data_IF_169739444243
#
_entry.id   IF_169739444243
#
_cell.length_a   1.000
_cell.length_b   1.000
_cell.length_c   1.000
_cell.angle_alpha   90.00
_cell.angle_beta   90.00
_cell.angle_gamma   90.00
#
_symmetry.space_group_name_H-M   'P 1'
#
loop_
_entity.id
_entity.type
_entity.pdbx_description
1 polymer ?
#
# COMPACT_ATOMS: atom_id res chain seq x y z
N UNK A 1 14.81 3.59 14.36
CA UNK A 1 15.43 4.50 14.69
C UNK A 1 14.77 6.29 14.53
N UNK A 2 14.38 6.76 13.18
CA UNK A 2 13.90 7.37 13.27
C UNK A 2 13.33 8.23 14.14
N UNK A 3 12.35 7.84 14.58
CA UNK A 3 10.83 8.45 15.42
C UNK A 3 11.60 8.82 16.68
N UNK A 4 12.80 7.23 17.15
CA UNK A 4 13.59 7.69 18.32
C UNK A 4 14.35 8.83 18.31
N UNK A 5 14.97 9.44 16.98
CA UNK A 5 15.55 10.49 17.00
C UNK A 5 14.92 11.48 17.17
N UNK A 6 13.99 11.65 16.50
CA UNK A 6 12.99 12.72 16.89
C UNK A 6 12.21 12.69 17.80
N UNK A 7 12.77 12.09 19.30
CA UNK A 7 12.01 12.43 20.40
C UNK A 7 11.22 11.45 20.83
N UNK A 8 10.41 10.18 20.28
CA UNK A 8 9.25 9.81 20.20
C UNK A 8 9.95 8.48 21.87
N UNK A 9 8.79 8.48 22.36
CA UNK A 9 9.15 7.26 23.39
C UNK A 9 8.25 5.98 22.50
N UNK A 10 8.87 4.87 23.88
CA UNK A 10 8.88 4.01 22.82
C UNK A 10 7.16 3.64 23.07
N UNK A 11 6.86 4.01 24.20
CA UNK A 11 4.71 3.82 23.85
C UNK A 11 4.59 4.53 23.13
N UNK A 12 4.62 5.96 22.67
CA UNK A 12 4.04 6.56 21.24
C UNK A 12 4.31 5.63 19.90
N UNK A 13 5.71 5.17 19.81
CA UNK A 13 5.87 4.23 18.37
C UNK A 13 5.48 2.72 18.55
N UNK A 14 5.00 2.14 19.61
CA UNK A 14 3.82 1.31 19.80
C UNK A 14 2.73 1.55 19.86
N UNK A 15 1.86 2.47 20.16
CA UNK A 15 0.61 3.07 19.84
C UNK A 15 0.66 3.71 18.24
N UNK A 16 1.65 4.38 17.70
CA UNK A 16 1.56 4.40 16.04
C UNK A 16 0.93 3.25 15.81
N UNK A 17 1.92 1.90 15.97
CA UNK A 17 2.14 0.04 15.60
C UNK A 17 0.59 0.16 15.43
N UNK A 18 0.08 -0.39 16.55
CA UNK A 18 -1.01 -0.70 17.27
C UNK A 18 -2.09 -0.02 16.33
N UNK A 19 -2.52 0.71 16.52
CA UNK A 19 -3.54 1.40 15.58
C UNK A 19 -3.45 1.51 14.39
N UNK A 20 -1.89 1.27 13.52
CA UNK A 20 -2.07 1.37 12.13
C UNK A 20 -2.34 -0.14 11.86
N UNK A 21 -2.41 -1.29 12.75
CA UNK A 21 -2.33 -2.29 12.42
C UNK A 21 -4.29 -2.62 12.77
N UNK A 22 -4.93 -1.96 13.69
CA UNK A 22 -6.15 -1.85 13.85
C UNK A 22 -6.61 -1.50 12.66
N UNK A 23 -6.76 -0.33 12.19
CA UNK A 23 -6.30 0.08 11.09
C UNK A 23 -6.40 -0.79 9.84
N UNK A 24 -5.89 -1.48 9.42
CA UNK A 24 -5.32 -2.41 8.53
C UNK A 24 -6.42 -3.70 8.45
N UNK A 25 -6.58 -3.93 9.59
CA UNK A 25 -7.79 -5.01 9.43
C UNK A 25 -8.92 -4.47 9.17
N UNK A 26 -9.34 -3.53 9.48
CA UNK A 26 -10.83 -2.72 9.08
C UNK A 26 -10.67 -2.60 7.15
N UNK A 27 -9.56 -2.04 6.93
CA UNK A 27 -9.40 -1.39 5.80
C UNK A 27 -9.75 -2.88 4.49
N UNK A 28 -8.64 -4.23 5.36
CA UNK A 28 -8.46 -5.54 5.07
C UNK A 28 -10.06 -6.34 4.19
N UNK A 29 -10.69 -5.82 5.69
CA UNK A 29 -12.13 -6.12 5.23
C UNK A 29 -13.12 -5.38 4.17
N UNK A 30 -12.40 -4.09 4.35
CA UNK A 30 -13.52 -3.31 3.05
C UNK A 30 -12.80 -3.67 1.77
N UNK A 31 -11.50 -4.24 1.62
CA UNK A 31 -11.14 -4.17 -0.05
C UNK A 31 -11.48 -4.60 -0.77
N UNK A 32 -12.26 -5.73 -0.27
CA UNK A 32 -12.74 -6.93 -1.86
C UNK A 32 -14.12 -6.07 -2.26
N UNK A 33 -14.63 -5.30 -0.79
CA UNK A 33 -16.28 -4.62 -1.60
C UNK A 33 -15.52 -3.23 -2.45
N UNK A 34 -14.71 -2.30 -1.80
CA UNK A 34 -13.94 -1.35 -2.68
C UNK A 34 -13.19 -1.86 -4.09
N UNK A 35 -12.56 -3.09 -4.31
CA UNK A 35 -12.15 -3.31 -5.55
C UNK A 35 -13.30 -3.53 -6.29
N UNK A 36 -14.10 -4.30 -6.11
CA UNK A 36 -15.03 -4.80 -7.00
C UNK A 36 -15.90 -3.61 -7.28
N UNK A 37 -16.42 -2.69 -6.50
CA UNK A 37 -16.70 -1.32 -7.13
C UNK A 37 -16.55 -0.58 -8.05
N UNK A 38 -15.17 -0.32 -7.75
CA UNK A 38 -14.51 1.01 -8.41
C UNK A 38 -13.35 0.10 -9.78
N UNK A 39 -13.51 -0.98 -9.99
CA UNK A 39 -12.66 -2.04 -11.02
C UNK A 39 -10.93 -2.28 -9.93
N UNK A 40 -10.41 -2.92 -10.47
CA UNK A 40 -9.25 -3.32 -10.11
C UNK A 40 -7.98 -2.53 -10.25
N UNK A 41 -8.15 -1.80 -11.17
CA UNK A 41 -7.07 -0.96 -11.88
C UNK A 41 -6.98 -0.02 -10.92
N UNK A 42 -8.45 0.99 -11.18
CA UNK A 42 -8.69 2.27 -10.66
C UNK A 42 -8.58 1.85 -8.92
N UNK A 43 -8.93 1.03 -8.33
CA UNK A 43 -8.71 0.63 -7.16
C UNK A 43 -7.04 0.85 -6.50
N UNK A 44 -6.62 0.13 -7.27
CA UNK A 44 -4.91 0.11 -6.81
C UNK A 44 -4.18 1.37 -6.69
N UNK A 45 -4.36 2.01 -8.55
CA UNK A 45 -3.87 3.69 -8.65
C UNK A 45 -4.36 4.49 -7.38
N UNK A 46 -5.74 4.40 -7.00
CA UNK A 46 -5.85 5.55 -6.26
C UNK A 46 -5.42 5.26 -4.73
N UNK A 47 -5.71 3.82 -4.38
CA UNK A 47 -5.30 3.57 -2.54
C UNK A 47 -3.65 3.29 -2.94
N UNK A 48 -2.93 2.85 -4.14
CA UNK A 48 -1.53 2.69 -3.80
C UNK A 48 -1.24 4.16 -3.70
N UNK A 49 -1.71 5.39 -4.28
CA UNK A 49 -1.05 6.82 -4.06
C UNK A 49 -1.76 7.68 -3.20
N UNK A 50 -2.97 7.17 -2.42
CA UNK A 50 -2.88 7.61 -0.90
C UNK A 50 -1.64 6.86 0.09
N UNK A 51 -1.74 5.39 -0.40
CA UNK A 51 -1.39 4.77 1.07
C UNK A 51 0.21 4.74 1.43
N UNK A 52 0.98 4.88 -0.29
CA UNK A 52 2.19 5.28 0.14
C UNK A 52 3.00 6.42 -0.11
N UNK A 53 2.48 7.38 -1.52
CA UNK A 53 2.96 8.34 -1.47
C UNK A 53 2.77 9.75 -0.38
N UNK A 54 1.56 9.53 0.01
CA UNK A 54 1.20 10.60 0.84
C UNK A 54 1.62 10.23 2.01
N UNK A 55 1.77 9.36 3.10
CA UNK A 55 2.36 8.90 4.02
C UNK A 55 4.00 9.28 3.71
N UNK A 56 4.91 8.20 2.58
CA UNK A 56 5.85 9.23 2.69
C UNK A 56 6.38 10.40 3.00
N UNK A 57 5.41 11.29 1.80
CA UNK A 57 5.41 12.79 1.78
C UNK A 57 5.43 13.36 3.75
N UNK A 58 4.28 12.79 4.18
CA UNK A 58 4.46 12.97 6.06
C UNK A 58 5.36 12.36 6.27
N UNK A 59 5.77 11.64 6.16
CA UNK A 59 7.64 10.92 6.91
C UNK A 59 8.43 11.57 7.20
N UNK A 60 8.85 12.38 5.99
CA UNK A 60 10.02 13.13 5.19
C UNK A 60 9.71 14.38 5.90
N UNK A 61 8.55 15.19 6.17
CA UNK A 61 8.65 15.84 7.65
C UNK A 61 7.91 16.28 8.63
N UNK A 62 7.08 14.65 8.68
CA UNK A 62 7.49 14.43 10.47
C UNK A 62 8.82 15.05 11.48
N UNK A 63 7.75 15.62 12.18
CA UNK A 63 8.54 16.21 13.43
C UNK A 63 8.03 16.13 14.87
N UNK A 64 6.81 15.02 15.21
CA UNK A 64 6.06 14.81 16.18
C UNK A 64 5.37 13.42 16.11
N UNK A 65 4.81 12.95 17.21
CA UNK A 65 4.15 12.10 17.61
C UNK A 65 2.83 11.66 16.35
N UNK A 66 1.91 13.18 16.51
CA UNK A 66 0.55 13.57 15.45
C UNK A 66 1.13 12.95 13.80
N UNK A 67 1.92 13.36 13.53
CA UNK A 67 2.52 13.42 12.32
C UNK A 67 2.95 11.79 12.06
N UNK A 68 3.44 11.02 12.57
CA UNK A 68 3.77 9.49 12.43
C UNK A 68 2.24 8.86 13.05
N UNK A 69 1.18 9.54 13.49
CA UNK A 69 0.29 8.52 13.73
C UNK A 69 -0.76 8.89 12.41
N UNK A 70 -0.68 10.31 12.16
CA UNK A 70 -1.30 10.61 10.88
C UNK A 70 -1.53 9.66 9.45
N UNK A 71 0.33 9.40 9.00
CA UNK A 71 0.59 8.81 8.35
C UNK A 71 0.19 7.67 8.51
N UNK A 72 0.58 6.40 9.82
CA UNK A 72 0.37 5.63 9.48
C UNK A 72 -0.92 5.01 9.72
N UNK A 73 -2.42 6.25 9.93
CA UNK A 73 -3.48 5.69 9.61
C UNK A 73 -3.99 6.17 7.98
N UNK A 74 -3.64 7.20 7.49
CA UNK A 74 -3.01 6.81 5.72
C UNK A 74 -2.37 5.66 4.91
N UNK A 75 -1.20 5.43 5.59
CA UNK A 75 -0.52 4.41 4.99
C UNK A 75 -1.46 3.03 5.09
N UNK A 76 -2.12 2.95 6.60
CA UNK A 76 -3.05 1.42 6.26
C UNK A 76 -4.70 1.17 5.79
N UNK A 77 -4.62 1.84 4.76
CA UNK A 77 -5.10 1.87 3.25
C UNK A 77 -4.30 1.03 2.09
N UNK A 78 -3.40 0.76 2.52
CA UNK A 78 -2.78 -0.08 1.67
C UNK A 78 -3.08 -1.32 1.60
N UNK A 79 -3.83 -1.96 2.38
CA UNK A 79 -4.43 -3.31 2.53
C UNK A 79 -5.81 -3.40 1.23
N UNK A 80 -6.24 -2.30 0.97
CA UNK A 80 -7.18 -2.33 -0.14
C UNK A 80 -6.46 -2.30 -1.02
N UNK A 81 -5.43 -1.78 -1.79
CA UNK A 81 -4.43 -2.00 -2.59
C UNK A 81 -3.85 -3.36 -2.67
N UNK A 82 -3.55 -3.92 -1.54
CA UNK A 82 -2.72 -5.33 -1.52
C UNK A 82 -4.34 -6.31 -2.52
N UNK A 83 -5.38 -5.95 -2.21
CA UNK A 83 -6.34 -6.84 -2.44
C UNK A 83 -6.62 -6.57 -4.28
N UNK A 84 -7.11 -5.43 -4.22
CA UNK A 84 -7.08 -4.77 -5.43
C UNK A 84 -5.76 -5.33 -6.44
N UNK A 85 -4.34 -5.47 -6.00
CA UNK A 85 -3.37 -5.68 -6.76
C UNK A 85 -3.11 -6.79 -7.13
N UNK A 86 -3.63 -8.01 -6.14
CA UNK A 86 -3.17 -9.12 -6.13
C UNK A 86 -4.56 -9.85 -7.14
N UNK A 87 -5.90 -9.38 -7.26
CA UNK A 87 -7.21 -9.54 -8.21
C UNK A 87 -6.49 -9.57 -9.66
N UNK A 88 -5.77 -7.94 -9.35
CA UNK A 88 -5.48 -7.65 -11.26
C UNK A 88 -3.95 -8.72 -11.21
N UNK A 89 -3.40 -8.83 -11.06
CA UNK A 89 -2.18 -9.80 -11.13
C UNK A 89 -2.63 -11.26 -11.25
N UNK A 90 -3.47 -11.63 -10.70
CA UNK A 90 -4.03 -13.43 -10.72
C UNK A 90 -4.90 -13.03 -11.89
N UNK A 91 -5.67 -12.31 -11.92
CA UNK A 91 -6.40 -12.32 -13.20
C UNK A 91 -5.96 -12.69 -14.55
N UNK A 92 -4.91 -11.41 -14.97
CA UNK A 92 -4.44 -11.12 -16.16
C UNK A 92 -3.24 -12.03 -16.21
N UNK A 93 -2.77 -13.14 -15.29
CA UNK A 93 -1.70 -13.76 -15.51
C UNK A 93 -2.61 -15.34 -15.97
N UNK A 94 -1.69 -16.26 -16.90
CA UNK A 94 -2.59 -17.26 -17.28
C UNK A 94 -2.12 -18.58 -16.00
N UNK A 95 -2.79 -19.45 -15.79
CA UNK A 95 -2.78 -20.14 -14.17
C UNK A 95 -1.70 -20.69 -14.22
N UNK A 96 -0.91 -21.57 -15.42
CA UNK A 96 0.40 -22.10 -15.77
C UNK A 96 1.95 -21.24 -15.04
N UNK A 97 1.28 -19.92 -14.68
CA UNK A 97 2.35 -19.04 -14.89
C UNK A 97 2.47 -18.22 -13.59
N UNK A 98 0.66 -18.22 -12.82
CA UNK A 98 0.68 -17.48 -11.39
C UNK A 98 2.25 -17.95 -10.26
N UNK A 99 2.24 -19.63 -10.12
CA UNK A 99 3.11 -19.81 -9.05
C UNK A 99 4.87 -19.23 -9.16
N UNK A 100 5.27 -19.16 -10.87
CA UNK A 100 6.33 -18.45 -11.16
C UNK A 100 6.32 -16.82 -10.92
N UNK A 101 5.28 -16.30 -11.44
CA UNK A 101 5.42 -15.05 -11.63
C UNK A 101 5.52 -14.39 -9.51
N UNK A 102 4.68 -14.93 -8.82
CA UNK A 102 4.85 -14.87 -7.74
C UNK A 102 5.82 -15.22 -6.73
N UNK A 103 6.82 -16.03 -7.48
CA UNK A 103 7.91 -16.32 -7.24
C UNK A 103 8.78 -15.21 -7.49
N UNK A 104 9.09 -14.82 -8.30
CA UNK A 104 9.73 -13.75 -9.13
C UNK A 104 9.75 -12.19 -8.26
N UNK A 105 8.31 -11.99 -7.89
CA UNK A 105 7.84 -11.10 -7.45
C UNK A 105 8.39 -11.03 -5.71
N UNK A 106 8.59 -12.33 -5.39
CA UNK A 106 9.16 -12.54 -3.93
C UNK A 106 10.87 -12.30 -4.22
N UNK A 107 11.24 -13.01 -4.95
CA UNK A 107 12.95 -13.12 -5.09
C UNK A 107 13.38 -11.26 -5.60
N UNK A 108 12.30 -10.38 -6.31
CA UNK A 108 13.02 -9.14 -6.35
C UNK A 108 12.45 -8.39 -4.65
N UNK A 109 11.70 -8.66 -4.52
CA UNK A 109 11.41 -8.36 -3.08
C UNK A 109 12.94 -8.58 -1.88
N UNK A 110 13.27 -9.96 -1.85
CA UNK A 110 14.55 -10.13 -1.52
C UNK A 110 15.71 -9.62 -2.16
N UNK A 111 15.82 -9.19 -3.30
CA UNK A 111 16.76 -8.02 -3.63
C UNK A 111 16.80 -7.14 -2.98
N UNK A 112 15.90 -6.47 -1.99
CA UNK A 112 15.68 -4.87 -1.73
C UNK A 112 16.86 -5.22 -0.73
N UNK A 113 16.75 -6.39 -0.03
CA UNK A 113 17.51 -6.12 1.58
C UNK A 113 19.53 -5.97 1.42
N UNK A 114 19.78 -6.24 0.16
CA UNK A 114 21.09 -5.69 -0.41
C UNK A 114 21.52 -4.14 -0.37
N UNK A 115 20.23 -3.42 -0.72
CA UNK A 115 20.13 -1.64 0.01
C UNK A 115 20.57 -1.72 1.37
N UNK A 116 19.95 -2.91 2.36
CA UNK A 116 20.48 -2.36 3.92
C UNK A 116 21.83 -1.66 4.26
N UNK A 117 22.78 -2.40 3.88
CA UNK A 117 24.15 -1.96 3.67
C UNK A 117 24.15 -0.64 3.61
N UNK A 118 23.95 -0.28 2.33
CA UNK A 118 24.01 1.22 2.06
C UNK A 118 23.00 1.88 2.29
N UNK A 119 22.11 1.86 2.93
CA UNK A 119 21.39 2.82 4.10
C UNK A 119 22.10 2.85 5.37
N UNK A 120 22.66 2.22 6.03
CA UNK A 120 23.74 1.96 7.47
C UNK A 120 24.30 2.90 7.02
N UNK A 121 25.25 2.55 5.73
CA UNK A 121 26.58 3.56 5.65
C UNK A 121 26.03 4.98 5.62
N UNK A 122 25.31 5.62 4.81
CA UNK A 122 24.98 6.74 5.02
C UNK A 122 24.03 7.32 5.98
N UNK A 123 23.38 6.67 7.36
CA UNK A 123 23.11 6.78 8.34
C UNK A 123 24.69 7.52 9.04
N UNK A 124 25.42 6.47 9.20
CA UNK A 124 26.67 6.64 9.98
C UNK A 124 27.51 7.71 9.15
N UNK A 125 27.12 8.53 8.22
CA UNK A 125 28.01 9.30 7.45
C UNK A 125 27.43 10.70 7.66
N UNK A 126 26.01 10.83 7.59
CA UNK A 126 25.31 12.22 7.75
C UNK A 126 24.36 11.95 8.85
N UNK A 127 23.72 11.33 9.56
CA UNK A 127 23.14 11.00 10.72
C UNK A 127 21.80 10.62 10.57
N UNK A 128 21.06 10.08 11.43
CA UNK A 128 19.75 9.28 10.70
C UNK A 128 18.68 9.91 10.54
N UNK A 129 18.28 11.29 10.70
CA UNK A 129 17.39 12.19 10.60
C UNK A 129 17.24 12.94 8.91
N UNK A 130 17.95 13.54 8.28
CA UNK A 130 18.24 13.53 6.92
C UNK A 130 18.44 12.67 6.23
N UNK A 131 18.92 11.52 6.35
CA UNK A 131 19.32 10.68 5.91
C UNK A 131 17.74 9.63 5.41
N UNK A 132 16.90 9.61 6.54
CA UNK A 132 15.57 8.85 6.34
C UNK A 132 14.62 10.11 5.98
N UNK A 133 14.82 11.27 6.14
CA UNK A 133 14.17 12.39 5.34
C UNK A 133 14.30 12.26 3.96
N UNK A 134 15.32 11.81 3.24
CA UNK A 134 15.85 11.93 1.57
C UNK A 134 15.24 10.93 0.85
N UNK A 135 15.52 9.47 1.72
CA UNK A 135 14.99 8.10 1.55
C UNK A 135 13.16 8.32 1.37
N UNK A 136 12.54 9.14 2.33
CA UNK A 136 11.25 8.97 2.28
C UNK A 136 10.57 9.45 0.89
N UNK A 137 11.32 10.26 0.47
CA UNK A 137 11.15 11.61 -0.77
C UNK A 137 11.75 10.73 -2.18
N UNK A 138 12.90 10.29 -2.22
CA UNK A 138 12.69 9.78 -3.43
C UNK A 138 11.79 8.34 -3.18
N UNK A 139 11.55 7.63 -1.85
CA UNK A 139 10.45 6.25 -2.08
C UNK A 139 9.14 7.31 -2.80
N UNK A 140 8.67 8.35 -2.46
CA UNK A 140 7.31 8.96 -2.87
C UNK A 140 7.14 9.17 -4.24
N UNK A 141 9.08 9.86 -4.95
CA UNK A 141 9.05 10.27 -6.28
C UNK A 141 8.86 8.76 -7.08
N UNK A 142 9.68 7.45 -6.72
CA UNK A 142 9.25 5.96 -6.57
C UNK A 142 8.09 5.83 -7.20
N UNK A 143 7.23 5.70 -6.07
CA UNK A 143 6.23 4.81 -6.04
C UNK A 143 4.98 5.72 -6.92
N UNK A 144 5.09 6.88 -7.15
CA UNK A 144 4.25 7.88 -7.98
C UNK A 144 4.39 7.29 -9.34
N UNK A 145 5.32 7.50 -9.75
CA UNK A 145 6.23 7.06 -11.12
C UNK A 145 5.83 5.84 -11.00
N UNK A 146 5.78 4.45 -9.77
CA UNK A 146 5.17 3.08 -10.87
C UNK A 146 3.40 3.15 -11.00
N UNK A 147 2.89 4.29 -10.06
CA UNK A 147 1.40 4.34 -10.05
C UNK A 147 1.29 5.31 -11.56
N UNK A 148 2.06 5.94 -12.01
CA UNK A 148 1.60 6.68 -13.42
C UNK A 148 1.54 5.76 -14.68
N UNK A 149 2.99 4.46 -14.68
CA UNK A 149 3.24 3.64 -14.92
C UNK A 149 2.15 2.29 -15.18
N UNK A 150 1.15 2.19 -14.09
CA UNK A 150 0.56 1.41 -13.86
C UNK A 150 -0.68 1.91 -14.47
N UNK A 151 -1.08 3.04 -14.59
CA UNK A 151 -2.11 4.25 -14.54
C UNK A 151 -2.27 4.70 -16.56
N UNK A 152 -1.19 4.28 -17.03
CA UNK A 152 -0.77 4.48 -18.42
C UNK A 152 -0.86 3.45 -19.38
N UNK A 153 -0.22 2.27 -18.54
CA UNK A 153 0.16 0.81 -19.38
C UNK A 153 -0.83 -0.41 -18.66
N UNK A 154 -1.19 -0.15 -17.84
CA UNK A 154 -2.06 -1.25 -16.81
C UNK A 154 -3.49 -1.28 -17.57
N UNK A 155 -3.62 -2.31 -18.14
CA UNK A 155 -5.99 -2.29 -18.20
C UNK A 155 -6.43 -2.82 -17.43
N UNK A 156 -7.95 -2.87 -17.29
CA UNK A 156 -8.53 -3.27 -16.20
C UNK A 156 -9.52 -4.81 -16.50
N UNK A 157 -9.14 -6.06 -16.03
CA UNK A 157 -9.38 -7.33 -16.58
C UNK A 157 -10.57 -7.62 -16.61
N UNK A 158 -10.54 -8.43 -17.74
CA UNK A 158 -12.15 -8.73 -17.66
C UNK A 158 -13.42 -9.27 -16.87
N UNK A 159 -12.53 -9.84 -15.82
CA UNK A 159 -13.58 -9.74 -14.79
C UNK A 159 -13.80 -8.58 -13.66
N UNK A 160 -12.72 -7.70 -13.65
CA UNK A 160 -12.87 -6.53 -12.91
C UNK A 160 -14.23 -5.69 -13.75
N UNK A 161 -13.86 -5.48 -14.89
CA UNK A 161 -15.03 -4.83 -15.84
C UNK A 161 -16.77 -5.62 -15.61
N UNK A 162 -16.45 -6.99 -15.47
CA UNK A 162 -17.93 -7.46 -15.02
C UNK A 162 -18.27 -7.76 -13.92
N UNK A 163 -17.39 -7.16 -13.35
CA UNK A 163 -17.30 -7.33 -11.53
C UNK A 163 -18.25 -5.53 -11.55
N UNK A 164 -17.39 -4.81 -11.94
CA UNK A 164 -18.23 -3.34 -11.87
C UNK A 164 -19.60 -3.03 -12.39
N UNK A 165 -19.79 -3.74 -13.49
CA UNK A 165 -20.93 -3.93 -14.00
C UNK A 165 -21.98 -4.43 -13.03
N UNK A 166 -21.79 -5.34 -12.79
CA UNK A 166 -22.72 -6.10 -11.55
C UNK A 166 -23.17 -5.45 -10.12
N UNK A 167 -22.57 -4.77 -9.85
CA UNK A 167 -21.89 -4.15 -8.51
C UNK A 167 -22.21 -2.34 -8.47
N UNK A 168 -22.44 -1.80 -9.94
CA UNK A 168 -22.48 -0.71 -10.06
C UNK A 168 -23.84 0.49 -9.39
N UNK A 169 -24.80 -0.91 -9.47
CA UNK A 169 -26.44 -0.50 -8.62
C UNK A 169 -26.38 -0.96 -7.22
N UNK A 170 -25.29 -1.28 -6.30
CA UNK A 170 -25.71 -2.43 -5.64
C UNK A 170 -24.84 -1.49 -4.47
N UNK A 171 -25.69 -1.31 -3.37
CA UNK A 171 -25.46 -0.29 -2.02
C UNK A 171 -23.87 -1.11 -1.48
N UNK A 172 -23.07 -1.09 -0.61
CA UNK A 172 -22.38 -1.25 0.03
C UNK A 172 -22.32 -2.01 0.63
N UNK A 173 -23.91 -2.12 1.81
CA UNK A 173 -23.90 -2.53 2.75
C UNK A 173 -26.01 -3.61 2.50
N UNK A 174 -25.92 -3.70 1.38
CA UNK A 174 -27.24 -4.30 0.98
C UNK A 174 -26.79 -5.71 0.95
N UNK A 175 -28.07 -6.32 1.58
CA UNK A 175 -28.56 -8.10 1.55
C UNK A 175 -28.14 -8.14 0.39
N UNK A 176 -28.11 -8.21 -0.69
CA UNK A 176 -27.74 -8.30 -2.25
C UNK A 176 -26.17 -8.49 -1.91
N UNK A 177 -25.47 -7.57 -1.47
CA UNK A 177 -24.18 -7.54 -1.61
C UNK A 177 -23.52 -8.67 -0.90
N UNK A 178 -24.22 -8.53 0.95
CA UNK A 178 -23.35 -9.87 2.06
C UNK A 178 -23.72 -11.00 0.89
N UNK A 179 -24.62 -11.10 0.68
CA UNK A 179 -25.57 -12.86 -0.01
C UNK A 179 -23.89 -12.98 -1.44
N UNK A 180 -23.78 -12.35 -1.91
CA UNK A 180 -22.57 -11.97 -3.25
C UNK A 180 -21.56 -12.46 -2.12
N UNK A 181 -21.14 -11.87 -0.97
CA UNK A 181 -19.50 -12.54 -0.49
C UNK A 181 -19.71 -13.60 0.08
N UNK A 182 -20.59 -14.28 0.09
CA UNK A 182 -20.73 -16.09 1.00
C UNK A 182 -20.27 -16.84 -0.01
N UNK A 183 -20.43 -16.44 -1.27
CA UNK A 183 -19.80 -17.39 -2.24
C UNK A 183 -18.59 -17.31 -2.86
#
# INVERSE_FOLDING_TARGET
LYMRKLGLSSVQIGTTLTIGFLLQMIFGLLGGVITDKMGRRRATVIYDTISWTIPCLIWAFSQNFWWFMAASAVNASFQITNTSWTCLFIEDCPPKHITNAFTLIQLCGMLSVFFAPLAVFLVGKYDVVPVMRWVYFIAAISMTAKFLLLYHFGGETEVGKKRLKETKNLSYFSKTYRRYMGH
#
